data_IF_420478243002
#
_entry.id   IF_420478243002
#
_cell.length_a   1.000
_cell.length_b   1.000
_cell.length_c   1.000
_cell.angle_alpha   90.00
_cell.angle_beta   90.00
_cell.angle_gamma   90.00
#
_symmetry.space_group_name_H-M   'P 1'
#
loop_
_entity.id
_entity.type
_entity.pdbx_description
1 polymer ?
#
# COMPACT_ATOMS: atom_id res chain seq x y z
N UNK A 1 12.19 31.90 -44.85
CA UNK A 1 11.04 30.53 -44.28
C UNK A 1 11.72 30.77 -42.97
N UNK A 2 10.69 30.72 -41.58
CA UNK A 2 11.05 31.12 -40.82
C UNK A 2 11.76 29.21 -40.04
N UNK A 3 12.89 28.86 -40.13
CA UNK A 3 12.84 27.53 -39.13
C UNK A 3 12.79 27.41 -37.80
N UNK A 4 10.95 26.81 -37.50
CA UNK A 4 10.52 26.53 -36.10
C UNK A 4 11.25 25.56 -35.91
N UNK A 5 12.09 26.30 -34.66
CA UNK A 5 12.93 24.92 -34.15
C UNK A 5 11.51 24.77 -32.86
N UNK A 6 11.28 23.19 -33.45
CA UNK A 6 9.93 22.47 -31.93
C UNK A 6 10.67 22.66 -31.06
N UNK A 7 10.15 22.95 -29.63
CA UNK A 7 10.73 22.73 -28.68
C UNK A 7 10.66 21.09 -28.34
N UNK A 8 11.87 20.98 -27.82
CA UNK A 8 12.40 19.85 -27.42
C UNK A 8 11.46 19.13 -26.07
N UNK A 9 10.50 18.53 -26.15
CA UNK A 9 10.02 17.37 -25.06
C UNK A 9 10.33 17.15 -23.92
N UNK A 10 9.99 17.92 -22.74
CA UNK A 10 10.59 17.86 -21.41
C UNK A 10 11.28 16.55 -21.22
N UNK A 11 9.83 15.44 -21.43
CA UNK A 11 10.35 14.17 -21.12
C UNK A 11 11.49 13.30 -21.87
N UNK A 12 12.10 13.92 -23.03
CA UNK A 12 13.12 13.95 -23.78
C UNK A 12 14.61 14.55 -22.91
N UNK A 13 14.06 15.27 -21.44
CA UNK A 13 15.12 16.40 -21.36
C UNK A 13 15.65 15.06 -19.65
N UNK A 14 14.83 14.82 -19.53
CA UNK A 14 15.25 13.75 -18.42
C UNK A 14 16.54 12.66 -18.75
N UNK A 15 17.30 12.96 -17.96
CA UNK A 15 18.77 12.72 -17.81
C UNK A 15 18.71 11.55 -16.25
N UNK A 16 18.52 10.38 -16.77
CA UNK A 16 17.95 9.31 -15.43
C UNK A 16 20.00 8.97 -14.60
N UNK A 17 20.21 9.12 -13.68
CA UNK A 17 21.52 9.12 -12.90
C UNK A 17 21.61 7.77 -13.00
N UNK A 18 21.98 7.18 -13.85
CA UNK A 18 22.20 5.93 -13.99
C UNK A 18 23.18 4.95 -12.82
N UNK A 19 23.72 5.68 -11.68
CA UNK A 19 24.75 5.37 -10.76
C UNK A 19 23.92 4.57 -9.78
N UNK A 20 24.59 3.83 -9.23
CA UNK A 20 24.44 3.23 -8.03
C UNK A 20 24.10 4.08 -6.47
N UNK A 21 22.93 4.38 -5.85
CA UNK A 21 22.46 5.04 -4.83
C UNK A 21 23.76 4.81 -3.97
N UNK A 22 24.78 5.63 -3.25
CA UNK A 22 25.89 6.00 -2.97
C UNK A 22 25.70 4.87 -1.11
N UNK A 23 26.71 4.30 -1.18
CA UNK A 23 26.62 3.23 0.49
C UNK A 23 25.99 3.98 1.54
N UNK A 24 26.63 5.40 1.79
CA UNK A 24 26.06 6.40 2.82
C UNK A 24 24.70 6.77 2.66
N UNK A 25 23.61 6.63 1.99
CA UNK A 25 22.40 6.58 1.78
C UNK A 25 21.53 5.49 1.84
N UNK A 26 22.17 4.12 1.86
CA UNK A 26 21.47 3.00 2.12
C UNK A 26 21.17 2.46 2.96
N UNK A 27 19.55 2.16 3.36
CA UNK A 27 19.41 2.54 4.76
C UNK A 27 19.41 0.81 5.45
N UNK A 28 20.58 0.68 5.64
CA UNK A 28 20.94 -1.33 6.57
C UNK A 28 19.84 -1.38 7.75
N UNK A 29 19.01 -2.06 7.12
CA UNK A 29 18.34 -3.06 8.50
C UNK A 29 18.82 -3.89 9.09
N UNK A 30 19.39 -3.72 10.65
CA UNK A 30 19.87 -3.89 11.06
C UNK A 30 18.50 -4.69 12.67
N UNK A 31 18.49 -5.92 12.24
CA UNK A 31 16.65 -6.36 13.13
C UNK A 31 17.86 -7.39 13.67
N UNK A 32 17.72 -6.98 15.05
CA UNK A 32 18.43 -7.64 16.09
C UNK A 32 16.95 -8.45 17.12
N UNK A 33 17.53 -9.91 16.73
CA UNK A 33 16.10 -11.05 17.64
C UNK A 33 14.76 -10.75 16.40
N UNK A 34 13.93 -11.38 16.92
CA UNK A 34 12.39 -11.38 16.80
C UNK A 34 11.53 -10.07 16.94
N UNK A 35 11.19 -9.58 16.04
CA UNK A 35 10.55 -8.04 16.25
C UNK A 35 9.23 -8.46 16.39
N UNK A 36 8.47 -9.58 16.44
CA UNK A 36 7.13 -10.23 16.59
C UNK A 36 7.61 -11.04 18.37
N UNK A 37 8.52 -11.09 18.99
CA UNK A 37 8.51 -11.85 19.73
C UNK A 37 7.73 -11.61 21.38
N UNK A 38 7.40 -10.24 21.24
CA UNK A 38 6.07 -9.45 22.26
C UNK A 38 4.90 -9.33 22.05
N UNK A 39 4.84 -9.69 20.52
CA UNK A 39 3.48 -9.47 19.89
C UNK A 39 2.26 -10.62 20.58
N UNK A 40 1.58 -10.19 21.00
CA UNK A 40 0.25 -11.37 21.55
C UNK A 40 -0.25 -12.25 20.05
N UNK A 41 -0.49 -12.83 20.50
CA UNK A 41 -0.98 -13.79 19.62
C UNK A 41 -2.67 -14.10 19.34
N UNK A 42 -3.18 -13.06 18.04
CA UNK A 42 -4.48 -13.15 17.72
C UNK A 42 -5.25 -14.33 17.23
N UNK A 43 -6.55 -14.39 17.58
CA UNK A 43 -7.37 -15.42 17.31
C UNK A 43 -7.55 -15.27 15.61
N UNK A 44 -7.51 -16.39 15.01
CA UNK A 44 -7.34 -15.84 13.39
C UNK A 44 -9.10 -15.80 13.33
N UNK A 45 -10.09 -16.03 14.16
CA UNK A 45 -11.74 -15.77 13.78
C UNK A 45 -11.91 -14.64 14.41
N UNK A 46 -12.48 -13.66 13.58
CA UNK A 46 -13.05 -12.18 14.58
C UNK A 46 -14.12 -13.14 15.47
N UNK A 47 -15.06 -12.28 16.12
CA UNK A 47 -15.98 -12.47 16.83
C UNK A 47 -16.85 -11.85 15.54
N UNK A 48 -18.25 -12.66 15.69
CA UNK A 48 -19.89 -11.98 15.21
C UNK A 48 -19.83 -10.73 14.70
N UNK A 49 -19.88 -10.16 13.76
CA UNK A 49 -19.81 -8.67 13.89
C UNK A 49 -21.18 -8.01 14.63
N UNK A 50 -21.17 -7.17 15.19
CA UNK A 50 -22.20 -6.40 15.99
C UNK A 50 -21.92 -4.80 15.25
N UNK A 51 -23.08 -3.86 15.08
CA UNK A 51 -22.69 -2.19 14.70
C UNK A 51 -22.20 -1.70 16.38
N UNK A 52 -21.46 -1.17 16.03
CA UNK A 52 -20.84 -0.22 17.10
C UNK A 52 -20.24 1.41 16.92
N UNK A 53 -20.44 2.22 17.35
CA UNK A 53 -19.89 3.13 17.44
C UNK A 53 -20.41 4.19 16.10
N UNK A 54 -19.22 4.23 15.06
CA UNK A 54 -19.46 4.85 13.91
C UNK A 54 -19.78 4.01 12.86
N UNK A 55 -19.36 2.42 13.00
CA UNK A 55 -19.70 1.06 11.98
C UNK A 55 -20.81 0.81 12.10
N UNK A 56 -22.41 1.18 11.35
CA UNK A 56 -23.52 1.12 11.55
C UNK A 56 -23.52 -0.52 10.41
N UNK A 57 -24.65 -1.15 10.91
CA UNK A 57 -25.29 -2.34 9.68
C UNK A 57 -25.49 -1.67 8.34
N UNK A 58 -26.48 -0.56 8.40
CA UNK A 58 -26.14 -0.02 6.81
C UNK A 58 -24.47 0.09 6.10
N UNK A 59 -23.46 1.08 6.87
CA UNK A 59 -22.44 0.64 6.35
C UNK A 59 -21.73 -0.26 5.70
N UNK A 60 -21.80 -1.84 7.16
CA UNK A 60 -21.54 -2.93 6.45
C UNK A 60 -22.07 -3.49 5.01
N UNK A 61 -23.34 -2.99 4.93
CA UNK A 61 -23.73 -3.47 4.12
C UNK A 61 -23.61 -2.91 2.81
N UNK A 62 -23.31 -1.45 2.61
CA UNK A 62 -22.41 -1.12 1.43
C UNK A 62 -21.14 -1.12 1.30
N UNK A 63 -20.50 -1.47 2.09
CA UNK A 63 -19.11 -2.30 1.89
C UNK A 63 -19.12 -3.88 1.65
N UNK A 64 -20.17 -4.34 1.93
CA UNK A 64 -20.77 -5.95 0.96
C UNK A 64 -21.21 -5.92 0.10
N UNK A 65 -22.05 -4.95 -0.63
CA UNK A 65 -22.08 -4.26 -1.86
C UNK A 65 -20.78 -3.76 -2.76
N UNK A 66 -19.87 -3.32 -2.02
CA UNK A 66 -18.85 -2.77 -3.20
C UNK A 66 -17.94 -3.84 -2.97
N UNK A 67 -17.80 -4.93 -2.28
CA UNK A 67 -16.98 -5.93 -2.61
C UNK A 67 -17.89 -7.19 -3.31
N UNK A 68 -17.11 -8.04 -4.13
CA UNK A 68 -17.60 -9.06 -4.99
C UNK A 68 -17.19 -10.12 -4.13
N UNK A 69 -18.06 -10.93 -4.88
CA UNK A 69 -17.86 -12.51 -4.14
C UNK A 69 -16.23 -12.88 -4.13
N UNK A 70 -15.61 -13.55 -2.86
CA UNK A 70 -14.36 -13.71 -3.07
C UNK A 70 -13.21 -12.61 -2.80
N UNK A 71 -13.77 -11.69 -2.03
CA UNK A 71 -12.52 -10.62 -2.03
C UNK A 71 -12.35 -10.88 -0.01
N UNK A 72 -13.58 -11.82 0.29
CA UNK A 72 -13.26 -11.92 1.68
C UNK A 72 -13.07 -13.87 1.67
N UNK A 73 -12.36 -14.37 2.80
CA UNK A 73 -12.42 -15.88 2.90
C UNK A 73 -13.94 -16.38 3.28
N UNK A 74 -14.55 -17.24 3.19
CA UNK A 74 -15.39 -17.54 3.49
C UNK A 74 -15.63 -17.51 5.12
N UNK A 75 -14.31 -17.62 6.06
CA UNK A 75 -14.29 -17.61 7.09
C UNK A 75 -14.52 -15.95 7.95
N UNK A 76 -14.13 -14.83 6.84
CA UNK A 76 -13.68 -13.81 7.09
C UNK A 76 -15.36 -13.02 6.69
#
# INVERSE_FOLDING_TARGET
TFVTKKYKPVAKKIRPVYTDVPEKFRIIRDIKGDPLATLPILSPHPPPFAPYGRYTTERREVIDKCHPPGFLLPEE
#
